data_IF_651638620153
#
_entry.id   IF_651638620153
#
_cell.length_a   1.000
_cell.length_b   1.000
_cell.length_c   1.000
_cell.angle_alpha   90.00
_cell.angle_beta   90.00
_cell.angle_gamma   90.00
#
_symmetry.space_group_name_H-M   'P 1'
#
loop_
_entity.id
_entity.type
_entity.pdbx_description
1 polymer ?
#
# COMPACT_ATOMS: atom_id res chain seq x y z
N UNK A 1 4.19 3.43 -31.37
CA UNK A 1 4.17 2.38 -29.79
C UNK A 1 3.60 3.88 -28.63
N UNK A 2 2.82 2.86 -27.88
CA UNK A 2 2.46 4.11 -26.88
C UNK A 2 3.32 4.46 -25.67
N UNK A 3 3.34 6.02 -25.91
CA UNK A 3 3.97 6.19 -24.56
C UNK A 3 3.33 6.02 -23.24
N UNK A 4 3.82 5.06 -23.01
CA UNK A 4 3.68 4.55 -21.39
C UNK A 4 4.70 5.55 -20.40
N UNK A 5 4.82 7.16 -20.55
CA UNK A 5 5.16 7.83 -19.62
C UNK A 5 4.33 7.24 -17.96
N UNK A 6 5.22 7.42 -16.87
CA UNK A 6 4.94 7.77 -15.61
C UNK A 6 3.32 9.08 -15.66
N UNK A 7 3.96 10.22 -16.72
CA UNK A 7 3.29 11.09 -17.00
C UNK A 7 1.92 11.04 -17.15
N UNK A 8 1.93 10.15 -18.34
CA UNK A 8 0.21 10.05 -18.84
C UNK A 8 -0.52 9.16 -17.98
N UNK A 9 -0.08 8.06 -17.46
CA UNK A 9 -0.71 7.65 -16.22
C UNK A 9 -1.01 8.77 -14.97
N UNK A 10 -0.35 9.31 -14.53
CA UNK A 10 -0.76 10.18 -13.77
C UNK A 10 -1.76 11.28 -14.14
N UNK A 11 -1.56 11.73 -15.43
CA UNK A 11 -2.61 12.61 -16.19
C UNK A 11 -3.74 12.17 -16.24
N UNK A 12 -3.94 10.41 -16.63
CA UNK A 12 -5.44 9.80 -16.92
C UNK A 12 -6.08 9.59 -15.46
N UNK A 13 -5.15 9.29 -14.23
CA UNK A 13 -6.16 9.44 -13.12
C UNK A 13 -6.37 11.10 -12.50
N UNK A 14 -5.83 12.11 -13.22
CA UNK A 14 -5.95 13.27 -12.55
C UNK A 14 -6.89 13.78 -13.75
N UNK A 15 -7.41 13.10 -14.62
CA UNK A 15 -8.45 13.91 -15.49
C UNK A 15 -9.98 13.62 -14.84
N UNK A 16 -10.08 12.35 -13.91
CA UNK A 16 -11.22 11.87 -14.09
C UNK A 16 -11.37 11.88 -12.47
N UNK A 17 -11.52 13.41 -12.02
CA UNK A 17 -11.80 14.32 -10.76
C UNK A 17 -13.23 13.17 -9.84
N UNK A 18 -13.96 12.07 -10.50
CA UNK A 18 -15.01 11.36 -9.55
C UNK A 18 -14.29 9.96 -9.23
N UNK A 19 -12.86 9.58 -10.16
CA UNK A 19 -12.49 8.42 -9.95
C UNK A 19 -11.80 7.97 -8.25
N UNK A 20 -12.51 6.91 -7.91
CA UNK A 20 -12.74 6.88 -6.51
C UNK A 20 -11.72 5.77 -6.34
N UNK A 21 -11.59 4.54 -7.26
CA UNK A 21 -10.52 3.17 -6.85
C UNK A 21 -9.83 3.24 -8.33
N UNK A 22 -8.26 2.99 -7.78
CA UNK A 22 -7.84 2.81 -9.42
C UNK A 22 -6.44 1.46 -8.84
N UNK A 23 -6.42 0.24 -10.17
CA UNK A 23 -5.59 -0.60 -10.09
C UNK A 23 -4.45 -0.28 -11.04
N UNK A 24 -3.32 -0.47 -10.56
CA UNK A 24 -2.30 -0.24 -11.48
C UNK A 24 -1.30 -1.77 -11.92
N UNK A 25 -1.14 -2.18 -12.50
CA UNK A 25 -0.30 -3.22 -13.14
C UNK A 25 1.14 -2.56 -13.66
N UNK A 26 2.24 -3.22 -12.70
CA UNK A 26 3.03 -2.67 -13.51
C UNK A 26 4.66 -3.66 -13.60
N UNK A 27 4.32 -4.22 -14.80
CA UNK A 27 5.28 -5.37 -15.23
C UNK A 27 6.25 -4.86 -15.93
N UNK A 28 6.53 -3.69 -16.21
CA UNK A 28 7.67 -3.10 -16.71
C UNK A 28 7.30 -1.59 -17.59
N UNK A 29 7.85 -0.90 -16.70
CA UNK A 29 7.42 0.67 -16.88
C UNK A 29 9.00 1.41 -17.56
N UNK A 30 8.84 2.26 -18.13
CA UNK A 30 9.98 3.51 -18.24
C UNK A 30 10.08 4.25 -17.28
N UNK A 31 11.02 4.91 -17.00
CA UNK A 31 11.51 5.95 -15.84
C UNK A 31 11.42 7.30 -16.83
N UNK A 32 10.31 7.93 -16.94
CA UNK A 32 10.39 9.26 -17.88
C UNK A 32 10.24 10.16 -16.76
N UNK A 33 10.52 11.52 -16.36
CA UNK A 33 10.46 12.66 -14.90
C UNK A 33 9.59 13.67 -16.25
N UNK A 34 8.75 13.93 -15.50
CA UNK A 34 8.05 15.60 -15.04
C UNK A 34 8.10 15.82 -13.59
N UNK A 35 8.09 17.14 -13.82
CA UNK A 35 8.40 17.91 -12.36
C UNK A 35 7.34 18.21 -11.58
N UNK A 36 6.34 18.04 -12.05
CA UNK A 36 4.83 18.42 -11.12
C UNK A 36 4.30 17.50 -10.75
N UNK A 37 3.91 18.12 -9.64
CA UNK A 37 3.04 17.67 -8.47
C UNK A 37 1.62 17.93 -9.03
N UNK A 38 1.08 16.79 -9.03
CA UNK A 38 -0.51 16.64 -8.84
C UNK A 38 -1.18 16.60 -7.90
N UNK A 39 -2.44 16.72 -7.82
CA UNK A 39 -3.67 16.55 -6.71
C UNK A 39 -4.62 15.59 -7.09
N UNK A 40 -5.41 14.61 -6.61
CA UNK A 40 -6.21 14.02 -6.49
C UNK A 40 -7.90 14.22 -6.03
N UNK A 41 -8.49 14.69 -6.09
CA UNK A 41 -9.10 15.01 -4.64
C UNK A 41 -10.41 13.89 -4.74
N UNK A 42 -10.88 13.06 -5.14
CA UNK A 42 -11.34 11.74 -4.67
C UNK A 42 -11.37 10.68 -4.82
N UNK A 43 -9.99 10.52 -4.71
CA UNK A 43 -9.42 8.87 -5.03
C UNK A 43 -9.40 8.55 -3.57
N UNK A 44 -9.77 7.63 -3.22
CA UNK A 44 -9.78 6.74 -2.14
C UNK A 44 -9.25 5.75 -1.66
N UNK A 45 -9.13 4.89 -3.14
CA UNK A 45 -8.26 3.44 -3.11
C UNK A 45 -7.62 3.09 -4.30
N UNK A 46 -6.04 2.77 -3.52
CA UNK A 46 -5.30 2.43 -4.92
C UNK A 46 -4.36 1.49 -5.05
N UNK A 47 -4.51 0.65 -5.74
CA UNK A 47 -4.02 -0.99 -5.95
C UNK A 47 -2.90 -0.90 -6.41
N UNK A 48 -1.98 -1.58 -6.19
CA UNK A 48 -0.88 -1.75 -7.20
C UNK A 48 -0.59 -3.49 -7.58
N UNK A 49 -0.30 -4.31 -8.64
CA UNK A 49 0.69 -4.85 -8.80
C UNK A 49 2.25 -5.12 -9.28
N UNK A 50 3.12 -5.29 -9.21
CA UNK A 50 4.71 -5.11 -8.80
C UNK A 50 5.35 -6.07 -8.63
N UNK A 51 5.80 -6.61 -9.49
CA UNK A 51 7.08 -7.97 -10.04
C UNK A 51 8.06 -7.40 -10.14
N UNK A 52 8.91 -6.65 -10.26
CA UNK A 52 10.86 -5.87 -10.68
C UNK A 52 10.62 -4.72 -9.58
N UNK A 53 11.71 -4.61 -9.20
CA UNK A 53 13.01 -3.33 -8.76
C UNK A 53 11.82 -2.08 -9.07
N UNK A 54 11.82 -2.08 -10.73
CA UNK A 54 11.71 -1.02 -10.99
C UNK A 54 10.21 -0.59 -11.14
N UNK A 55 9.21 -1.92 -11.14
CA UNK A 55 7.85 -1.50 -10.41
C UNK A 55 7.69 -0.03 -9.08
N UNK A 56 8.82 -0.91 -8.02
CA UNK A 56 8.56 0.11 -6.95
C UNK A 56 9.21 0.69 -7.25
N UNK A 57 10.02 1.41 -7.82
CA UNK A 57 10.60 3.09 -7.71
C UNK A 57 9.71 3.43 -8.99
N UNK A 58 8.67 3.02 -9.64
CA UNK A 58 7.56 3.69 -10.57
C UNK A 58 6.59 4.03 -9.55
N UNK A 59 6.13 2.99 -8.29
CA UNK A 59 5.28 3.67 -7.33
C UNK A 59 5.90 4.57 -6.23
N UNK A 60 7.09 4.10 -5.75
CA UNK A 60 7.53 5.48 -5.49
C UNK A 60 7.25 6.56 -5.86
N UNK A 61 7.70 6.47 -7.57
CA UNK A 61 7.47 7.93 -7.93
C UNK A 61 6.18 8.63 -8.27
N UNK A 62 5.09 8.15 -8.38
CA UNK A 62 3.84 8.62 -8.37
C UNK A 62 3.26 8.89 -6.79
N UNK A 63 3.65 8.09 -5.69
CA UNK A 63 3.24 8.73 -4.32
C UNK A 63 4.03 10.24 -4.24
N UNK A 64 5.82 10.21 -4.56
CA UNK A 64 5.97 11.30 -4.54
C UNK A 64 5.42 12.58 -5.42
N UNK A 65 4.56 12.55 -5.86
CA UNK A 65 4.41 13.39 -7.51
C UNK A 65 2.68 13.43 -7.07
N UNK A 66 1.96 12.76 -6.41
CA UNK A 66 0.79 12.55 -6.34
C UNK A 66 0.13 13.12 -5.05
N UNK A 67 -0.62 13.88 -4.96
CA UNK A 67 -1.25 14.51 -3.34
C UNK A 67 -2.80 13.63 -3.52
N UNK A 68 -2.95 12.70 -2.74
CA UNK A 68 -3.97 12.13 -2.26
C UNK A 68 -4.61 12.04 -0.99
N UNK A 69 -4.96 13.33 -1.19
CA UNK A 69 -6.04 13.86 0.50
C UNK A 69 -6.51 12.54 1.02
N UNK A 70 -7.69 11.99 -0.02
CA UNK A 70 -8.78 11.00 0.67
C UNK A 70 -8.69 9.77 0.65
N UNK A 71 -7.07 9.32 0.39
CA UNK A 71 -6.67 8.45 0.26
C UNK A 71 -7.39 7.28 1.48
N UNK A 72 -7.92 6.14 1.45
CA UNK A 72 -8.34 5.53 2.93
C UNK A 72 -7.47 3.91 2.48
N UNK A 73 -7.86 3.52 1.17
CA UNK A 73 -7.23 2.26 1.13
C UNK A 73 -5.93 1.84 0.09
N UNK A 74 -5.02 1.21 0.78
CA UNK A 74 -3.71 0.63 -0.59
C UNK A 74 -3.78 -0.58 -0.46
N UNK A 75 -3.79 -1.20 -1.62
CA UNK A 75 -3.39 -2.70 -1.77
C UNK A 75 -2.13 -2.67 -2.39
N UNK A 76 -1.34 -3.51 -2.25
CA UNK A 76 0.10 -4.01 -2.99
C UNK A 76 0.05 -5.51 -2.89
N UNK A 77 0.41 -5.99 -4.75
CA UNK A 77 0.22 -6.99 -4.93
C UNK A 77 1.65 -6.99 -5.46
N UNK A 78 2.54 -8.34 -4.67
CA UNK A 78 3.75 -8.67 -5.05
C UNK A 78 3.83 -9.59 -6.06
N UNK A 79 4.19 -10.31 -7.30
CA UNK A 79 4.50 -11.04 -7.99
C UNK A 79 5.51 -12.23 -7.78
N UNK A 80 6.74 -11.37 -7.42
CA UNK A 80 8.13 -12.32 -7.06
C UNK A 80 8.14 -11.78 -5.46
N UNK A 81 8.36 -13.31 -4.73
CA UNK A 81 8.58 -12.98 -3.43
C UNK A 81 10.09 -12.98 -3.21
N UNK A 82 10.72 -11.67 -2.90
CA UNK A 82 11.79 -11.24 -2.28
C UNK A 82 12.29 -10.11 -1.17
N UNK A 83 12.85 -10.57 -0.30
CA UNK A 83 13.27 -9.45 0.71
C UNK A 83 13.85 -7.91 -0.03
N UNK A 84 14.66 -7.87 -0.85
CA UNK A 84 14.75 -6.71 -1.65
C UNK A 84 13.47 -5.94 -2.27
N UNK A 85 12.27 -6.45 -3.11
CA UNK A 85 11.81 -6.14 -3.26
C UNK A 85 10.49 -5.45 -2.62
N UNK A 86 11.04 -6.20 -1.20
CA UNK A 86 9.43 -5.20 -0.08
C UNK A 86 10.62 -4.66 0.62
N UNK A 87 11.95 -4.30 0.64
CA UNK A 87 12.32 -3.19 1.32
C UNK A 87 12.27 -2.15 0.20
N UNK A 88 11.95 -2.33 -1.27
CA UNK A 88 11.28 -1.09 -1.89
C UNK A 88 10.10 -0.40 -1.82
N UNK A 89 9.38 -1.47 -1.43
CA UNK A 89 7.42 -1.38 -1.07
C UNK A 89 8.05 -0.56 0.00
N UNK A 90 8.99 -0.45 1.13
CA UNK A 90 8.71 0.45 2.07
C UNK A 90 9.21 1.73 1.64
N UNK A 91 9.97 1.67 0.64
CA UNK A 91 10.80 3.40 0.42
C UNK A 91 9.21 3.96 -0.61
N UNK A 92 8.61 2.88 -1.08
CA UNK A 92 7.63 3.56 -1.76
C UNK A 92 6.42 3.92 -0.95
N UNK A 93 6.03 3.25 0.33
CA UNK A 93 4.90 3.26 1.32
C UNK A 93 5.73 4.65 2.10
N UNK A 94 6.85 4.99 2.42
CA UNK A 94 7.54 5.85 3.53
C UNK A 94 7.22 7.57 2.26
N UNK A 95 7.16 7.06 0.69
CA UNK A 95 6.56 8.25 0.01
C UNK A 95 5.59 9.05 0.40
N UNK A 96 4.71 7.63 0.66
CA UNK A 96 3.10 8.00 0.92
C UNK A 96 3.06 8.93 1.79
N UNK A 97 3.77 8.37 3.21
CA UNK A 97 3.75 9.33 4.50
C UNK A 97 4.11 11.21 4.58
N UNK A 98 4.80 10.99 3.49
CA UNK A 98 5.18 12.51 2.74
C UNK A 98 3.98 12.65 2.08
N UNK A 99 3.31 12.43 1.28
CA UNK A 99 2.06 12.91 0.62
C UNK A 99 0.68 13.05 1.59
N UNK A 100 0.81 13.22 2.78
CA UNK A 100 -0.08 13.88 4.07
C UNK A 100 -1.69 12.55 3.69
N UNK A 101 -1.31 11.25 3.49
CA UNK A 101 -2.75 10.61 4.09
C UNK A 101 -3.02 10.33 5.73
N UNK A 102 -3.51 11.20 6.18
CA UNK A 102 -3.68 11.73 7.44
C UNK A 102 -5.21 10.31 7.59
N UNK A 103 -5.42 9.95 6.69
CA UNK A 103 -6.35 9.29 6.66
C UNK A 103 -6.70 7.16 6.19
N UNK A 104 -5.22 7.24 5.92
CA UNK A 104 -5.01 5.86 5.44
C UNK A 104 -5.50 4.87 6.72
N UNK A 105 -6.44 4.01 6.49
CA UNK A 105 -7.42 3.12 7.17
C UNK A 105 -7.39 1.52 7.07
N UNK A 106 -6.81 1.39 5.79
CA UNK A 106 -6.43 -0.14 4.95
C UNK A 106 -5.60 -0.10 4.29
N UNK A 107 -4.56 -1.20 4.72
CA UNK A 107 -3.42 -1.70 4.22
C UNK A 107 -3.40 -3.34 4.26
N UNK A 108 -3.47 -3.36 2.19
CA UNK A 108 -3.87 -4.90 2.16
C UNK A 108 -2.48 -5.42 1.65
N UNK A 109 -1.59 -6.59 1.76
CA UNK A 109 -0.30 -7.06 1.16
C UNK A 109 -0.51 -8.62 0.56
N UNK A 110 -0.27 -8.36 -0.32
CA UNK A 110 -0.41 -10.07 -0.88
C UNK A 110 1.73 -10.16 -1.31
N UNK A 111 1.71 -11.28 -0.88
CA UNK A 111 3.03 -11.80 -1.31
C UNK A 111 4.14 -10.83 -0.77
N UNK A 112 4.62 -10.78 0.30
CA UNK A 112 5.45 -9.77 0.95
C UNK A 112 6.19 -11.02 1.39
N UNK A 113 7.64 -11.15 1.82
CA UNK A 113 8.28 -11.90 2.27
C UNK A 113 9.47 -10.80 2.94
N UNK A 114 9.51 -10.37 4.73
CA UNK A 114 9.79 -9.74 5.30
C UNK A 114 10.16 -9.51 6.59
N UNK A 115 10.97 -9.24 7.31
CA UNK A 115 11.04 -9.23 8.99
C UNK A 115 10.12 -8.34 9.23
N UNK A 116 9.27 -9.15 10.72
CA UNK A 116 8.15 -8.70 11.02
C UNK A 116 8.40 -7.08 11.57
N UNK A 117 9.74 -6.89 11.97
CA UNK A 117 9.74 -5.24 12.17
C UNK A 117 9.51 -3.99 11.38
N UNK A 118 9.40 -4.70 10.19
CA UNK A 118 9.01 -4.02 8.69
C UNK A 118 7.79 -3.87 8.90
N UNK A 119 6.60 -4.56 9.35
CA UNK A 119 4.81 -4.67 9.52
C UNK A 119 5.10 -3.31 10.66
N UNK A 120 5.29 -3.49 11.49
CA UNK A 120 5.78 -2.53 13.06
C UNK A 120 5.91 -1.74 12.37
N UNK A 121 7.14 -0.98 11.74
CA UNK A 121 7.62 0.17 11.06
C UNK A 121 6.74 1.20 9.82
N UNK A 122 5.67 -0.19 9.42
CA UNK A 122 4.88 0.71 8.87
C UNK A 122 3.23 0.91 9.57
N UNK A 123 3.08 0.05 10.63
CA UNK A 123 1.97 0.56 11.10
C UNK A 123 2.10 1.75 12.40
N UNK A 124 3.63 1.65 12.71
CA UNK A 124 4.28 2.77 13.59
C UNK A 124 3.88 4.04 12.99
N UNK A 125 4.00 3.91 11.55
CA UNK A 125 4.14 5.49 10.43
C UNK A 125 2.62 5.65 10.06
N UNK A 126 1.48 4.75 9.98
CA UNK A 126 0.20 5.27 9.89
C UNK A 126 -0.64 4.77 10.93
N UNK A 127 -0.19 5.48 12.21
CA UNK A 127 -0.97 5.27 13.36
C UNK A 127 -3.24 5.23 12.79
N UNK A 128 -3.15 5.36 12.00
CA UNK A 128 -4.42 5.47 11.15
C UNK A 128 -5.28 4.15 10.88
N UNK A 129 -4.39 2.90 10.24
CA UNK A 129 -4.68 2.10 9.79
C UNK A 129 -5.46 1.40 10.83
N UNK A 130 -6.49 0.73 10.24
CA UNK A 130 -7.78 0.19 10.83
C UNK A 130 -7.77 -1.38 10.83
N UNK A 131 -7.75 -1.94 9.69
CA UNK A 131 -7.84 -2.91 9.07
C UNK A 131 -6.39 -3.23 7.93
N UNK A 132 -5.56 -4.53 7.83
CA UNK A 132 -4.58 -4.94 7.59
C UNK A 132 -5.02 -6.29 6.85
N UNK A 133 -5.41 -6.49 5.79
CA UNK A 133 -4.91 -7.84 4.95
C UNK A 133 -3.97 -8.32 4.50
N UNK A 134 -3.31 -9.22 5.12
CA UNK A 134 -2.13 -9.99 4.66
C UNK A 134 -2.14 -11.40 4.47
N UNK A 135 -1.75 -11.36 3.03
CA UNK A 135 -2.53 -12.49 2.10
C UNK A 135 -0.92 -13.14 1.59
N UNK A 136 -0.81 -14.56 2.05
CA UNK A 136 0.26 -14.86 1.43
C UNK A 136 1.55 -14.33 1.69
N UNK A 137 1.78 -13.51 2.58
CA UNK A 137 2.89 -13.01 3.22
C UNK A 137 3.57 -14.20 4.13
N UNK A 138 4.97 -13.72 4.13
CA UNK A 138 6.11 -14.12 5.40
C UNK A 138 6.78 -12.82 5.91
N UNK A 139 6.23 -13.21 7.58
CA UNK A 139 6.90 -12.67 8.23
C UNK A 139 8.37 -12.93 8.83
N UNK A 140 8.79 -14.39 8.58
CA UNK A 140 9.61 -14.58 9.37
C UNK A 140 9.40 -15.39 11.06
N UNK A 141 8.16 -15.44 11.13
CA UNK A 141 7.38 -15.98 12.45
C UNK A 141 6.11 -16.29 12.03
N UNK A 142 5.32 -16.84 13.51
CA UNK A 142 4.41 -17.58 13.52
C UNK A 142 3.46 -16.57 13.35
N UNK A 143 1.52 -16.64 12.53
CA UNK A 143 1.22 -15.67 12.19
C UNK A 143 0.37 -15.08 13.30
N UNK A 144 0.24 -15.73 14.71
CA UNK A 144 -0.20 -15.20 16.19
C UNK A 144 1.29 -13.98 16.50
N UNK A 145 2.36 -14.06 16.25
CA UNK A 145 3.11 -12.76 16.28
C UNK A 145 2.95 -11.91 15.71
N UNK A 146 1.94 -12.26 14.44
CA UNK A 146 2.04 -10.81 13.42
C UNK A 146 0.75 -10.79 13.89
N UNK A 147 -0.73 -11.28 13.84
CA UNK A 147 -1.57 -11.14 14.54
C UNK A 147 -1.61 -9.95 15.87
N UNK A 148 -0.72 -10.77 16.88
CA UNK A 148 -0.17 -9.54 17.97
C UNK A 148 0.31 -8.45 17.30
N UNK A 149 1.65 -8.21 16.66
CA UNK A 149 1.91 -7.12 16.05
C UNK A 149 0.88 -5.85 15.38
N UNK A 150 -0.27 -6.96 15.20
CA UNK A 150 -1.50 -5.70 14.71
C UNK A 150 -2.11 -5.07 15.52
N UNK A 151 -2.35 -6.06 16.59
CA UNK A 151 -3.80 -5.74 17.31
C UNK A 151 -3.41 -5.06 18.66
N UNK A 152 -1.94 -5.98 19.52
CA UNK A 152 -1.78 -5.18 20.18
C UNK A 152 -1.39 -3.64 20.50
N UNK A 153 -2.27 -3.13 21.58
CA UNK A 153 -1.88 -1.55 21.57
C UNK A 153 -0.86 -1.36 22.62
N UNK A 154 -0.38 -2.31 23.43
CA UNK A 154 0.38 -2.03 24.31
C UNK A 154 2.18 -2.25 24.48
N UNK A 155 2.12 -3.10 23.50
CA UNK A 155 3.70 -3.19 23.09
C UNK A 155 4.62 -2.92 22.29
N UNK A 156 4.28 -1.67 21.65
CA UNK A 156 5.47 -0.62 19.98
C UNK A 156 5.53 0.71 21.32
N UNK A 157 5.80 0.61 22.05
CA UNK A 157 6.65 2.41 22.91
C UNK A 157 5.93 3.20 22.33
N UNK A 158 4.66 3.49 22.18
CA UNK A 158 3.85 4.37 22.22
C UNK A 158 3.80 5.50 22.53
N UNK A 159 4.43 6.50 23.16
CA UNK A 159 4.36 7.62 24.01
C UNK A 159 3.43 8.42 23.96
N UNK A 160 2.46 7.94 22.61
CA UNK A 160 0.81 8.47 22.32
C UNK A 160 -0.37 7.29 22.40
N UNK A 161 -0.75 7.11 24.07
CA UNK A 161 -1.87 6.31 23.76
C UNK A 161 -3.03 6.67 23.81
N UNK A 162 -3.29 7.79 23.25
CA UNK A 162 -4.65 8.10 23.32
C UNK A 162 -5.06 7.84 21.78
N UNK A 163 -4.07 7.64 20.55
CA UNK A 163 -4.35 7.29 19.33
C UNK A 163 -4.47 6.00 18.61
N UNK A 164 -4.57 4.96 19.34
CA UNK A 164 -4.42 3.76 19.20
C UNK A 164 -5.42 3.00 19.28
N UNK A 165 -6.28 2.97 17.83
CA UNK A 165 -7.27 2.46 17.65
C UNK A 165 -7.23 0.87 17.71
N UNK A 166 -8.07 0.26 17.74
CA UNK A 166 -8.09 -1.29 17.49
C UNK A 166 -8.02 -1.53 16.03
N UNK A 167 -6.84 -2.36 15.80
CA UNK A 167 -6.88 -3.07 14.45
C UNK A 167 -7.66 -4.36 14.43
N UNK A 168 -7.86 -4.14 13.08
CA UNK A 168 -8.38 -6.00 12.72
C UNK A 168 -7.15 -6.25 11.73
N UNK A 169 -7.08 -7.89 11.56
CA UNK A 169 -6.45 -8.26 10.41
C UNK A 169 -6.91 -9.50 10.27
N UNK A 170 -6.74 -9.65 8.63
CA UNK A 170 -7.38 -10.87 8.14
C UNK A 170 -6.05 -11.11 7.49
N UNK A 171 -6.10 -12.63 7.42
CA UNK A 171 -5.01 -13.79 6.68
C UNK A 171 -5.38 -14.48 5.74
N UNK A 172 -6.50 -14.67 5.52
CA UNK A 172 -7.72 -15.75 4.28
C UNK A 172 -8.68 -15.19 3.69
N UNK A 173 -8.63 -14.86 2.54
CA UNK A 173 -9.85 -14.44 1.51
C UNK A 173 -10.93 -15.37 1.39
N UNK A 174 -10.80 -16.23 2.45
CA UNK A 174 -12.04 -17.40 2.13
C UNK A 174 -12.94 -16.39 3.48
N UNK A 175 -12.55 -15.54 4.05
CA UNK A 175 -13.00 -15.24 5.58
C UNK A 175 -14.11 -14.14 4.75
N UNK A 176 -15.29 -14.20 5.36
CA UNK A 176 -16.13 -12.82 5.17
C UNK A 176 -15.77 -11.33 5.28
N UNK A 177 -14.69 -11.02 6.34
CA UNK A 177 -14.29 -9.77 6.33
C UNK A 177 -13.24 -9.33 5.30
N UNK A 178 -13.21 -10.43 4.46
CA UNK A 178 -12.18 -10.19 3.11
C UNK A 178 -12.80 -10.03 2.00
N UNK A 179 -14.24 -9.56 1.93
CA UNK A 179 -14.49 -9.87 1.06
C UNK A 179 -13.94 -8.31 -0.19
N UNK A 180 -13.88 -7.13 0.13
CA UNK A 180 -13.13 -6.53 -0.15
C UNK A 180 -11.74 -6.50 -1.14
N UNK A 181 -10.27 -7.06 -0.29
CA UNK A 181 -9.85 -7.59 -0.57
C UNK A 181 -9.54 -8.65 -2.03
N UNK A 182 -11.24 -9.40 -1.47
CA UNK A 182 -11.00 -10.50 -2.66
C UNK A 182 -11.37 -9.79 -4.03
N UNK A 183 -12.39 -8.30 -3.86
CA UNK A 183 -12.57 -8.00 -5.31
C UNK A 183 -11.23 -7.68 -5.56
N UNK A 184 -10.34 -6.88 -4.79
CA UNK A 184 -9.38 -5.98 -5.34
C UNK A 184 -8.46 -7.27 -5.91
N UNK A 185 -8.40 -8.55 -5.27
CA UNK A 185 -7.18 -9.08 -5.84
C UNK A 185 -7.29 -10.06 -6.91
N UNK A 186 -8.75 -10.18 -6.66
CA UNK A 186 -9.32 -10.75 -8.19
C UNK A 186 -9.17 -10.06 -9.43
N UNK A 187 -9.16 -8.76 -9.63
CA UNK A 187 -8.99 -7.48 -10.31
C UNK A 187 -7.77 -7.95 -11.28
N UNK A 188 -6.04 -8.12 -10.40
CA UNK A 188 -4.93 -8.92 -11.14
C UNK A 188 -5.61 -10.01 -11.67
N UNK A 189 -6.17 -11.36 -11.97
CA UNK A 189 -5.92 -12.39 -12.07
C UNK A 189 -7.11 -12.68 -13.08
#
# INVERSE_FOLDING_TARGET
>A
GPVWSLCGHLQTITACESLLHCHIDLPNWPQNSTSETIQHPTLNSLSFRAGTADSFNVISAIFRRIRLPELKEVCFMVDYRSQANCMLLLAALQSISQSLPRSLEQLTLHGVEAPILYLRSILNRFPTIKSVGLYDCDFGVDTEDVRTAITNRARFGWEYPEVAVARTCCFDLDNASAARDREILSTFY
#
